data_IF_789840226264
#
_entry.id   IF_789840226264
#
_cell.length_a   1.000
_cell.length_b   1.000
_cell.length_c   1.000
_cell.angle_alpha   90.00
_cell.angle_beta   90.00
_cell.angle_gamma   90.00
#
_symmetry.space_group_name_H-M   'P 1'
#
loop_
_entity.id
_entity.type
_entity.pdbx_description
1 polymer ?
#
# COMPACT_ATOMS: atom_id res chain seq x y z
N UNK A 1 -70.82 34.84 -11.73
CA UNK A 1 -69.33 34.46 -11.11
C UNK A 1 -68.56 33.29 -11.45
N UNK A 2 -67.08 33.56 -12.26
CA UNK A 2 -66.82 32.77 -12.95
C UNK A 2 -65.40 32.65 -12.06
N UNK A 3 -64.92 31.70 -11.83
CA UNK A 3 -63.32 31.33 -11.15
C UNK A 3 -62.35 30.88 -12.63
N UNK A 4 -61.60 31.95 -12.58
CA UNK A 4 -60.74 31.12 -13.65
C UNK A 4 -59.99 30.88 -12.96
N UNK A 5 -59.40 29.19 -13.28
CA UNK A 5 -58.40 28.60 -12.89
C UNK A 5 -57.22 28.52 -13.95
N UNK A 6 -56.48 28.99 -13.35
CA UNK A 6 -54.78 29.47 -14.18
C UNK A 6 -54.07 27.77 -13.83
N UNK A 7 -54.36 27.50 -14.74
CA UNK A 7 -53.53 26.47 -15.34
C UNK A 7 -52.02 26.39 -15.38
N UNK A 8 -50.80 26.09 -14.67
CA UNK A 8 -49.66 26.24 -14.66
C UNK A 8 -49.11 25.44 -15.91
N UNK A 9 -48.65 25.52 -16.99
CA UNK A 9 -48.50 24.47 -17.98
C UNK A 9 -47.45 23.68 -17.59
N UNK A 10 -47.54 22.73 -17.30
CA UNK A 10 -46.09 21.80 -17.25
C UNK A 10 -44.77 21.72 -17.69
N UNK A 11 -44.01 22.26 -17.67
CA UNK A 11 -42.90 22.19 -18.05
C UNK A 11 -42.20 20.59 -18.81
N UNK A 12 -42.75 20.44 -20.16
CA UNK A 12 -41.77 19.35 -20.14
C UNK A 12 -40.93 19.51 -21.09
N UNK A 13 -39.88 19.07 -20.18
CA UNK A 13 -38.15 18.99 -20.77
C UNK A 13 -38.22 18.90 -22.43
N UNK A 14 -37.65 19.38 -23.14
CA UNK A 14 -37.62 19.79 -24.49
C UNK A 14 -37.22 18.12 -24.86
N UNK A 15 -37.99 17.47 -25.94
CA UNK A 15 -37.64 16.26 -26.78
C UNK A 15 -36.50 15.88 -27.14
N UNK A 16 -35.44 17.31 -27.49
CA UNK A 16 -34.07 17.50 -28.03
C UNK A 16 -33.01 16.80 -26.48
N UNK A 17 -33.07 17.21 -25.60
CA UNK A 17 -32.44 16.31 -24.57
C UNK A 17 -32.54 15.30 -24.44
N UNK A 18 -33.73 14.37 -24.57
CA UNK A 18 -33.68 13.25 -24.55
C UNK A 18 -33.03 12.36 -25.75
N UNK A 19 -33.29 13.19 -26.76
CA UNK A 19 -32.52 12.58 -28.27
C UNK A 19 -31.24 12.52 -28.01
N UNK A 20 -30.39 13.72 -27.36
CA UNK A 20 -28.76 14.01 -27.31
C UNK A 20 -28.86 13.08 -26.32
N UNK A 21 -29.24 12.26 -25.25
CA UNK A 21 -28.87 11.49 -24.03
C UNK A 21 -29.01 10.23 -24.13
N UNK A 22 -30.22 9.56 -25.00
CA UNK A 22 -30.65 8.13 -25.30
C UNK A 22 -29.93 7.67 -26.50
N UNK A 23 -30.36 8.65 -27.64
CA UNK A 23 -30.36 8.54 -28.90
C UNK A 23 -30.88 8.03 -29.41
N UNK A 24 -31.35 7.90 -30.77
CA UNK A 24 -32.58 6.96 -31.75
C UNK A 24 -33.12 5.34 -31.71
N UNK A 25 -31.66 4.70 -30.91
CA UNK A 25 -31.89 3.42 -30.90
C UNK A 25 -31.54 3.10 -29.72
N UNK A 26 -32.29 2.82 -28.66
CA UNK A 26 -32.14 2.37 -27.32
C UNK A 26 -31.21 0.98 -27.42
N UNK A 27 -31.33 0.17 -28.77
CA UNK A 27 -30.78 -1.17 -28.45
C UNK A 27 -29.10 -0.83 -28.64
N UNK A 28 -28.66 0.54 -29.34
CA UNK A 28 -27.31 0.82 -29.72
C UNK A 28 -26.42 1.50 -28.61
N UNK A 29 -27.41 2.02 -27.98
CA UNK A 29 -27.55 3.33 -26.92
C UNK A 29 -26.66 1.96 -25.30
N UNK A 30 -27.72 1.22 -25.27
CA UNK A 30 -27.43 0.29 -24.52
C UNK A 30 -26.07 -0.87 -24.54
N UNK A 31 -25.49 -0.72 -25.55
CA UNK A 31 -24.80 -1.53 -25.69
C UNK A 31 -23.35 -0.77 -25.77
N UNK A 32 -23.40 0.80 -26.18
CA UNK A 32 -22.41 1.90 -26.05
C UNK A 32 -22.23 1.92 -24.56
N UNK A 33 -22.86 2.32 -23.83
CA UNK A 33 -23.22 2.29 -22.24
C UNK A 33 -22.18 1.16 -21.35
N UNK A 34 -23.35 -0.02 -21.99
CA UNK A 34 -21.67 -1.09 -21.50
C UNK A 34 -20.70 -1.19 -21.68
N UNK A 35 -20.35 -1.00 -23.01
CA UNK A 35 -18.45 -0.94 -23.66
C UNK A 35 -17.98 0.15 -23.04
N UNK A 36 -18.48 1.53 -22.34
CA UNK A 36 -17.99 2.29 -21.93
C UNK A 36 -17.82 2.35 -20.23
N UNK A 37 -18.49 1.14 -19.68
CA UNK A 37 -18.82 0.81 -18.19
C UNK A 37 -18.21 -0.06 -18.15
N UNK A 38 -17.76 -0.85 -19.18
CA UNK A 38 -16.75 -2.09 -19.02
C UNK A 38 -14.96 -1.26 -19.18
N UNK A 39 -14.86 -0.63 -20.22
CA UNK A 39 -13.41 0.13 -20.68
C UNK A 39 -12.79 0.85 -19.01
N UNK A 40 -14.19 1.84 -18.79
CA UNK A 40 -13.99 2.34 -17.11
C UNK A 40 -13.66 1.49 -16.25
N UNK A 41 -14.27 0.77 -16.63
CA UNK A 41 -13.66 -0.47 -14.80
C UNK A 41 -12.30 -1.07 -15.37
N UNK A 42 -12.13 -1.68 -16.45
CA UNK A 42 -11.02 -2.03 -16.61
C UNK A 42 -9.99 -1.01 -16.62
N UNK A 43 -9.76 -0.12 -16.87
CA UNK A 43 -8.93 1.67 -16.79
C UNK A 43 -8.38 1.76 -15.44
N UNK A 44 -10.10 1.52 -14.72
CA UNK A 44 -9.99 1.98 -13.22
C UNK A 44 -9.62 0.73 -12.64
N UNK A 45 -9.23 -0.32 -13.23
CA UNK A 45 -8.60 -1.43 -12.41
C UNK A 45 -7.21 -1.49 -12.48
N UNK A 46 -6.51 -1.18 -13.95
CA UNK A 46 -5.34 -0.97 -14.46
C UNK A 46 -4.85 0.26 -13.48
N UNK A 47 -5.42 1.26 -13.34
CA UNK A 47 -4.94 2.65 -12.88
C UNK A 47 -4.55 2.34 -11.28
N UNK A 48 -5.54 1.40 -10.78
CA UNK A 48 -5.28 0.93 -9.06
C UNK A 48 -3.70 0.34 -8.69
N UNK A 49 -4.11 -0.51 -9.91
CA UNK A 49 -2.82 -2.21 -9.81
C UNK A 49 -1.27 -1.40 -10.08
N UNK A 50 -1.39 -0.09 -10.79
CA UNK A 50 -0.20 0.79 -11.97
C UNK A 50 0.21 1.62 -10.96
N UNK A 51 -0.54 2.60 -10.18
CA UNK A 51 0.05 3.49 -9.40
C UNK A 51 -0.48 3.59 -7.81
N UNK A 52 -1.76 2.32 -7.27
CA UNK A 52 -1.66 2.89 -6.09
C UNK A 52 -1.25 1.15 -4.99
N UNK A 53 -1.71 0.51 -6.00
CA UNK A 53 -1.54 -1.02 -5.20
C UNK A 53 -0.80 -1.85 -5.77
N UNK A 54 0.72 -2.23 -5.60
CA UNK A 54 1.72 -3.54 -6.35
C UNK A 54 1.63 -4.47 -5.94
N UNK A 55 1.18 -5.26 -6.64
CA UNK A 55 1.22 -6.83 -6.86
C UNK A 55 2.56 -7.59 -6.40
N UNK A 56 2.66 -7.84 -5.91
CA UNK A 56 4.56 -8.65 -5.03
C UNK A 56 4.54 -10.15 -4.86
N UNK A 57 5.19 -11.34 -5.29
CA UNK A 57 5.25 -12.23 -4.87
C UNK A 57 6.47 -12.19 -4.37
N UNK A 58 6.15 -13.08 -2.73
CA UNK A 58 7.18 -13.31 -1.65
C UNK A 58 7.90 -14.37 -2.68
N UNK A 59 9.37 -14.20 -2.72
CA UNK A 59 10.61 -15.28 -2.48
C UNK A 59 11.26 -14.94 -1.52
N UNK A 60 11.67 -15.83 -1.00
CA UNK A 60 13.10 -16.36 0.60
C UNK A 60 11.39 -16.09 1.70
N UNK A 61 11.71 -16.65 2.85
CA UNK A 61 11.65 -17.12 4.69
C UNK A 61 11.69 -15.91 5.38
N UNK A 62 12.71 -14.82 4.73
CA UNK A 62 12.91 -14.20 5.28
C UNK A 62 11.65 -13.25 6.70
N UNK A 63 10.73 -13.25 6.88
CA UNK A 63 9.61 -12.83 6.89
C UNK A 63 8.89 -13.61 7.66
N UNK A 64 9.53 -15.08 7.69
CA UNK A 64 8.50 -16.17 8.12
C UNK A 64 8.62 -16.32 9.86
N UNK A 65 7.20 -16.41 10.79
CA UNK A 65 6.02 -16.94 9.77
C UNK A 65 4.93 -15.99 9.59
N UNK A 66 5.35 -14.39 9.91
CA UNK A 66 4.40 -12.98 9.54
C UNK A 66 3.88 -13.45 8.11
N UNK A 67 4.79 -13.57 7.06
CA UNK A 67 5.01 -14.04 5.66
C UNK A 67 5.25 -15.49 5.04
N UNK A 68 4.56 -16.00 4.10
CA UNK A 68 5.14 -17.54 3.62
C UNK A 68 5.84 -17.47 2.62
N UNK A 69 6.61 -17.73 2.08
CA UNK A 69 7.03 -18.34 0.84
C UNK A 69 6.00 -18.86 -0.36
N UNK A 70 6.30 -17.74 -1.41
CA UNK A 70 5.26 -17.95 -2.32
C UNK A 70 3.75 -17.41 -2.54
N UNK A 71 3.94 -16.82 -1.28
CA UNK A 71 2.59 -15.50 -1.16
C UNK A 71 2.60 -14.26 -2.07
N UNK A 72 1.31 -14.15 -2.54
CA UNK A 72 1.12 -13.13 -3.31
C UNK A 72 0.64 -11.98 -2.22
N UNK A 73 1.55 -11.01 -1.97
CA UNK A 73 0.70 -9.74 -1.11
C UNK A 73 0.99 -8.56 -2.01
N UNK A 74 0.18 -6.93 -1.43
CA UNK A 74 0.14 -5.80 -2.16
C UNK A 74 0.80 -4.90 -1.53
N UNK A 75 1.39 -4.33 -2.07
CA UNK A 75 2.39 -3.12 -1.80
C UNK A 75 1.35 -1.42 -1.70
N UNK A 76 1.16 -1.01 -1.19
CA UNK A 76 -0.02 0.23 -0.84
C UNK A 76 1.41 1.33 -1.08
N UNK A 77 1.29 1.62 -2.62
CA UNK A 77 2.14 2.77 -2.73
C UNK A 77 2.01 4.21 -2.06
N UNK A 78 0.81 4.18 -1.85
CA UNK A 78 0.17 5.80 -1.02
C UNK A 78 0.66 6.11 0.33
N UNK A 79 0.88 4.92 0.77
CA UNK A 79 0.65 4.53 2.58
C UNK A 79 1.82 6.19 3.11
N UNK A 80 2.87 6.45 2.28
CA UNK A 80 3.46 7.36 3.28
C UNK A 80 3.64 8.75 1.95
N UNK A 81 2.56 8.90 1.28
CA UNK A 81 2.42 9.92 0.98
C UNK A 81 2.72 11.13 1.67
N UNK A 82 1.81 11.26 2.84
CA UNK A 82 1.83 12.22 3.89
C UNK A 82 1.44 11.70 4.97
N UNK A 83 2.07 10.73 5.39
CA UNK A 83 2.68 10.29 6.89
C UNK A 83 4.40 9.55 6.62
N UNK A 84 4.83 9.43 7.70
CA UNK A 84 6.15 8.65 7.98
C UNK A 84 5.88 7.56 8.24
N UNK A 85 7.10 6.46 7.51
CA UNK A 85 7.15 5.09 8.00
C UNK A 85 7.07 4.99 9.32
N UNK A 86 6.44 4.15 9.92
CA UNK A 86 6.33 3.93 11.61
C UNK A 86 6.78 2.30 11.97
N UNK A 87 7.64 2.69 12.97
CA UNK A 87 8.21 1.14 13.57
C UNK A 87 6.82 0.47 13.49
N UNK A 88 7.23 -1.30 13.39
CA UNK A 88 6.81 -1.99 13.06
C UNK A 88 5.61 -2.22 11.62
N UNK A 89 5.77 -1.22 10.91
CA UNK A 89 5.39 -1.43 9.19
C UNK A 89 6.43 -2.34 8.87
N UNK A 90 5.65 -3.04 7.89
CA UNK A 90 6.40 -4.25 7.13
C UNK A 90 6.01 -3.78 5.67
N UNK A 91 7.56 -3.33 5.12
CA UNK A 91 7.42 -2.50 3.71
C UNK A 91 8.58 -2.95 2.49
N UNK A 92 7.91 -2.54 1.78
CA UNK A 92 8.59 -2.99 0.30
C UNK A 92 9.77 -2.26 -0.23
N UNK A 93 10.97 -2.73 0.23
CA UNK A 93 12.01 -1.92 -0.41
C UNK A 93 12.69 -1.83 -1.17
N UNK A 94 13.03 -0.86 -2.47
CA UNK A 94 13.57 -0.97 -4.17
C UNK A 94 15.13 -1.20 -3.34
N UNK A 95 15.74 -2.31 -4.00
CA UNK A 95 17.13 -2.60 -4.10
C UNK A 95 17.84 -1.89 -5.34
N UNK A 96 18.01 -2.98 -6.17
CA UNK A 96 18.92 -2.84 -7.47
C UNK A 96 17.73 -2.89 -8.60
N UNK A 97 17.72 -1.61 -9.17
CA UNK A 97 16.68 -1.80 -10.33
C UNK A 97 14.92 -1.83 -10.13
N UNK A 98 14.42 -1.97 -11.00
CA UNK A 98 13.05 -1.87 -10.96
C UNK A 98 12.24 -3.28 -10.36
N UNK A 99 13.08 -4.41 -10.21
CA UNK A 99 12.55 -5.68 -10.66
C UNK A 99 12.80 -6.36 -8.87
N UNK A 100 13.88 -5.93 -8.37
CA UNK A 100 14.12 -6.82 -6.94
C UNK A 100 13.82 -5.70 -5.74
N UNK A 101 12.92 -6.24 -4.71
CA UNK A 101 12.74 -5.80 -4.09
C UNK A 101 12.43 -6.65 -2.86
N UNK A 102 13.27 -6.00 -2.02
CA UNK A 102 13.26 -6.55 -0.34
C UNK A 102 11.91 -6.64 0.12
N UNK A 103 11.45 -7.74 1.53
CA UNK A 103 10.26 -6.97 2.25
C UNK A 103 10.80 -7.19 3.28
N UNK A 104 10.66 -6.61 4.50
CA UNK A 104 11.44 -6.41 5.46
C UNK A 104 10.58 -5.40 6.62
N UNK A 105 10.45 -5.08 7.73
CA UNK A 105 9.66 -4.72 9.36
C UNK A 105 10.93 -3.48 9.58
N UNK A 106 10.38 -2.40 9.56
CA UNK A 106 11.21 -1.52 10.07
C UNK A 106 10.94 -1.55 11.82
N UNK A 107 12.51 -1.14 12.31
CA UNK A 107 12.86 -1.34 13.66
C UNK A 107 13.68 -0.63 14.36
N UNK A 108 13.70 0.34 13.77
CA UNK A 108 14.54 1.40 14.00
C UNK A 108 13.91 2.87 12.95
N UNK A 109 14.02 3.75 13.52
CA UNK A 109 13.48 5.27 12.99
C UNK A 109 14.37 6.16 13.48
N UNK A 110 14.50 7.37 12.10
CA UNK A 110 15.63 8.62 12.02
C UNK A 110 15.68 9.06 13.39
N UNK A 111 17.12 8.79 13.35
CA UNK A 111 18.11 9.92 14.80
C UNK A 111 17.28 8.72 15.88
N UNK A 112 17.43 7.25 16.33
CA UNK A 112 17.24 6.58 16.51
C UNK A 112 18.76 5.49 16.47
N UNK A 113 18.81 5.30 18.11
CA UNK A 113 20.17 4.38 18.04
C UNK A 113 19.81 2.99 18.15
N UNK A 114 19.63 1.86 16.94
CA UNK A 114 19.01 0.76 17.16
C UNK A 114 20.70 -0.46 17.66
N UNK A 115 20.41 -1.48 18.64
CA UNK A 115 21.47 -2.27 18.47
C UNK A 115 20.07 -3.84 19.22
N UNK A 116 20.92 -4.75 18.60
CA UNK A 116 20.62 -6.08 19.40
C UNK A 116 21.15 -6.49 20.24
N UNK A 117 20.58 -6.84 21.40
CA UNK A 117 21.22 -7.69 22.54
C UNK A 117 20.75 -9.00 23.36
N UNK A 118 21.32 -9.60 23.52
CA UNK A 118 20.99 -11.07 23.81
C UNK A 118 19.77 -11.52 22.77
N UNK A 119 19.30 -11.16 21.71
CA UNK A 119 18.26 -11.57 20.90
C UNK A 119 17.25 -10.36 20.94
N UNK A 120 17.09 -9.30 21.47
CA UNK A 120 16.39 -8.45 21.85
C UNK A 120 16.54 -7.18 21.10
N UNK A 121 15.51 -6.31 20.51
CA UNK A 121 15.53 -5.32 20.11
C UNK A 121 16.00 -3.62 21.19
N UNK A 122 16.86 -3.26 20.80
CA UNK A 122 17.17 -2.04 21.68
C UNK A 122 16.90 -0.71 21.09
N UNK A 123 16.17 0.07 21.54
CA UNK A 123 16.23 1.08 20.87
C UNK A 123 16.67 2.43 21.93
N UNK A 124 17.51 3.17 21.47
CA UNK A 124 17.84 4.55 22.72
C UNK A 124 18.67 3.86 23.84
N UNK A 125 18.87 2.78 23.91
CA UNK A 125 19.79 1.99 25.29
C UNK A 125 18.51 1.15 25.79
N UNK A 126 16.99 1.20 25.69
CA UNK A 126 15.54 0.68 26.28
C UNK A 126 15.12 -0.52 25.11
N UNK A 127 14.92 -2.05 25.90
CA UNK A 127 14.21 -2.44 25.62
C UNK A 127 12.92 -2.11 24.48
N UNK A 128 12.90 -2.82 23.30
CA UNK A 128 11.89 -2.09 22.19
C UNK A 128 11.24 -3.55 22.45
N UNK A 129 9.60 -3.77 22.80
CA UNK A 129 8.72 -5.34 22.71
C UNK A 129 8.70 -5.09 21.13
N UNK A 130 8.44 -6.36 20.97
CA UNK A 130 8.46 -6.81 19.47
C UNK A 130 7.56 -7.99 19.40
N UNK A 131 6.44 -7.54 19.85
CA UNK A 131 4.93 -8.38 19.53
C UNK A 131 4.51 -9.40 18.72
N UNK A 132 4.64 -9.50 17.21
CA UNK A 132 5.19 -9.96 16.28
C UNK A 132 6.05 -10.99 16.33
N UNK A 133 6.78 -10.47 17.37
CA UNK A 133 8.09 -11.92 17.20
C UNK A 133 7.37 -13.21 17.75
N UNK A 134 6.98 -14.27 17.59
CA UNK A 134 6.61 -15.41 18.16
C UNK A 134 7.87 -16.34 18.94
N UNK A 135 8.91 -16.33 18.31
CA UNK A 135 10.21 -16.79 19.60
C UNK A 135 11.43 -16.15 19.19
N UNK A 136 11.62 -15.38 20.59
CA UNK A 136 12.58 -14.89 20.36
C UNK A 136 14.22 -15.57 20.12
N UNK A 137 14.44 -15.54 18.65
CA UNK A 137 14.96 -16.68 17.77
C UNK A 137 16.41 -15.67 17.58
N UNK A 138 17.69 -16.39 17.95
CA UNK A 138 19.03 -15.78 17.81
C UNK A 138 19.25 -14.38 16.67
N UNK A 139 18.79 -13.32 17.09
CA UNK A 139 19.06 -12.18 16.89
C UNK A 139 21.05 -11.96 16.85
N UNK A 140 21.33 -12.07 15.75
CA UNK A 140 22.88 -11.57 16.09
C UNK A 140 23.12 -10.18 16.84
N UNK A 141 24.06 -10.83 17.88
CA UNK A 141 24.87 -9.52 18.77
C UNK A 141 25.12 -8.31 17.17
N UNK A 142 24.59 -7.02 17.58
CA UNK A 142 24.90 -5.86 16.64
C UNK A 142 24.87 -4.60 17.33
N UNK A 143 26.46 -3.97 17.36
CA UNK A 143 27.12 -3.06 18.14
C UNK A 143 25.58 -1.87 17.57
N UNK A 144 25.86 -1.39 18.74
CA UNK A 144 24.50 0.54 18.42
C UNK A 144 25.20 0.78 17.35
N UNK A 145 24.18 1.02 16.32
CA UNK A 145 23.90 2.18 15.33
C UNK A 145 23.17 3.56 15.15
N UNK A 146 23.40 4.41 15.07
CA UNK A 146 23.02 5.92 15.62
C UNK A 146 22.47 5.67 14.04
N UNK A 147 21.10 6.07 13.81
CA UNK A 147 20.08 6.51 12.22
C UNK A 147 20.38 8.09 11.93
N UNK A 148 20.38 8.52 10.50
CA UNK A 148 20.52 9.56 10.47
C UNK A 148 19.06 10.11 9.88
N UNK A 149 18.69 11.46 9.47
CA UNK A 149 17.78 12.09 9.37
C UNK A 149 16.68 11.22 8.61
N UNK A 150 17.43 10.73 7.54
CA UNK A 150 16.15 9.89 6.57
C UNK A 150 16.52 8.35 6.66
N UNK A 151 16.84 7.82 7.45
CA UNK A 151 17.46 6.57 7.66
C UNK A 151 16.54 5.54 8.17
N UNK A 152 16.47 4.46 8.26
CA UNK A 152 15.25 3.43 8.73
C UNK A 152 16.04 2.24 8.82
N UNK A 153 16.65 1.37 9.98
CA UNK A 153 16.88 0.58 10.27
C UNK A 153 15.75 -1.18 9.84
N UNK A 154 15.90 -2.06 8.76
CA UNK A 154 15.10 -2.57 9.08
C UNK A 154 15.68 -4.16 8.70
N UNK A 155 14.31 -5.54 9.65
CA UNK A 155 15.26 -6.69 9.60
C UNK A 155 13.91 -7.42 9.08
N UNK A 156 13.95 -8.68 9.04
CA UNK A 156 12.70 -9.89 9.06
C UNK A 156 12.51 -9.83 10.01
N UNK A 157 11.53 -10.72 9.81
CA UNK A 157 10.84 -11.42 11.01
C UNK A 157 11.48 -12.78 11.08
N UNK A 158 11.95 -13.52 10.61
CA UNK A 158 13.04 -14.49 10.49
C UNK A 158 14.42 -13.75 10.84
N UNK A 159 14.84 -13.91 12.23
CA UNK A 159 16.43 -13.54 12.43
C UNK A 159 17.30 -14.31 11.58
N UNK A 160 17.16 -15.67 12.15
CA UNK A 160 18.63 -16.08 11.70
C UNK A 160 18.70 -16.00 10.27
N UNK A 161 17.81 -15.54 9.07
CA UNK A 161 17.51 -15.86 7.82
C UNK A 161 17.19 -15.08 7.43
N UNK A 162 17.46 -13.70 7.69
CA UNK A 162 17.17 -12.12 7.50
C UNK A 162 18.68 -11.63 7.41
N UNK A 163 18.69 -10.74 6.27
CA UNK A 163 19.34 -9.74 6.40
C UNK A 163 18.81 -8.28 6.86
N UNK A 164 19.64 -7.66 7.40
CA UNK A 164 19.57 -6.87 8.11
C UNK A 164 20.57 -5.36 7.81
N UNK A 165 19.79 -4.05 7.87
CA UNK A 165 20.70 -2.83 7.80
C UNK A 165 19.40 -1.71 7.79
N UNK A 166 20.51 -0.89 7.56
CA UNK A 166 20.08 0.71 7.33
C UNK A 166 19.78 0.91 5.93
N UNK A 167 18.06 1.53 5.19
CA UNK A 167 17.94 1.75 4.25
C UNK A 167 17.34 3.61 4.28
N UNK A 168 17.97 4.27 3.33
CA UNK A 168 17.05 5.47 2.81
C UNK A 168 15.68 5.70 2.62
N UNK A 169 14.86 6.70 2.99
CA UNK A 169 13.78 6.74 3.22
C UNK A 169 13.07 6.84 1.53
N UNK A 170 14.00 7.14 0.71
CA UNK A 170 13.68 6.95 -0.53
C UNK A 170 13.68 5.54 -1.43
N UNK A 171 14.37 4.45 -0.98
CA UNK A 171 14.25 3.20 -1.12
C UNK A 171 12.73 2.52 -0.47
N UNK A 172 12.25 3.15 0.91
CA UNK A 172 10.78 2.36 0.84
C UNK A 172 9.35 2.52 -0.30
N UNK A 173 9.24 1.86 -0.98
CA UNK A 173 8.10 1.71 -2.33
C UNK A 173 6.57 2.03 -1.16
N UNK A 174 6.27 1.62 -0.18
CA UNK A 174 5.18 1.49 0.33
C UNK A 174 4.81 0.37 1.89
N UNK A 175 3.85 0.64 2.47
CA UNK A 175 3.51 0.10 3.91
C UNK A 175 3.06 -1.97 2.43
N UNK A 176 3.54 -3.10 3.09
CA UNK A 176 2.30 -4.00 2.67
C UNK A 176 1.44 -4.46 3.49
N UNK A 177 -0.05 -4.86 2.78
CA UNK A 177 -0.98 -5.09 2.88
C UNK A 177 -1.19 -6.09 3.07
N UNK A 178 -1.86 -6.76 4.58
CA UNK A 178 -2.14 -8.15 5.03
C UNK A 178 -3.21 -8.25 4.58
#
# INVERSE_FOLDING_TARGET
>A
MNTMETGVPATRSPGWLRVALIGRNPKRTAIRALVLAVFCFVFFKFFIFKFIVLPVRIEGNSMYPTYHDWGINFVNRLSYRHTLPQRGDVVGIRMAGPSVMLMKRIVGLPGETVAFENGRLMVNGAEMPEPYMRHYSYAPYMSPVTLGPNEYYVIGDNRPNSDQGRIERERIMGKILL
#
